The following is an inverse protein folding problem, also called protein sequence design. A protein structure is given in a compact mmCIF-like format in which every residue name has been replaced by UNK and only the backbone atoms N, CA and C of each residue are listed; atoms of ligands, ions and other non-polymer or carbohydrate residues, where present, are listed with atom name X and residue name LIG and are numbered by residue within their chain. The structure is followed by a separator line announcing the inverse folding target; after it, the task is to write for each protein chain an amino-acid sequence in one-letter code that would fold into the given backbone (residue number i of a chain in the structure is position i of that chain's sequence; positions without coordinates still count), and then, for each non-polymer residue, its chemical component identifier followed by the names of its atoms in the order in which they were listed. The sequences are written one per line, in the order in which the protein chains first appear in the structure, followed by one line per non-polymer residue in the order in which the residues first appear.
data_IF_838290464550
#
_entry.id   IF_838290464550
#
_cell.length_a   1.000
_cell.length_b   1.000
_cell.length_c   1.000
_cell.angle_alpha   90.00
_cell.angle_beta   90.00
_cell.angle_gamma   90.00
#
_symmetry.space_group_name_H-M   'P 1'
#
loop_
_entity.id
_entity.type
_entity.pdbx_description
1 polymer ?
#
# COMPACT_ATOMS: atom_id res chain seq x y z
N UNK A 1 15.42 17.27 17.11
CA UNK A 1 14.45 17.02 16.18
C UNK A 1 13.27 18.05 15.65
N UNK A 2 12.92 18.94 14.96
CA UNK A 2 12.02 19.20 14.75
C UNK A 2 10.23 19.05 15.17
N UNK A 3 9.47 19.11 15.36
CA UNK A 3 8.38 17.94 15.65
C UNK A 3 7.72 19.07 14.34
N UNK A 4 7.69 18.63 13.25
CA UNK A 4 6.73 18.94 12.42
C UNK A 4 5.76 18.39 12.78
N UNK A 5 4.79 18.91 13.14
CA UNK A 5 3.11 18.98 13.20
C UNK A 5 2.67 19.62 11.82
N UNK A 6 2.67 18.61 10.74
CA UNK A 6 2.29 19.00 9.61
C UNK A 6 0.68 19.36 9.63
N UNK A 7 -0.17 20.42 8.55
CA UNK A 7 -1.51 20.34 8.82
C UNK A 7 -2.18 19.37 8.64
N UNK A 8 -3.17 18.89 8.88
CA UNK A 8 -4.12 17.59 8.53
C UNK A 8 -4.04 18.03 7.13
N UNK A 9 -3.67 16.88 6.29
CA UNK A 9 -4.12 16.71 4.71
C UNK A 9 -5.20 16.60 4.62
N UNK A 10 -6.71 17.05 4.39
CA UNK A 10 -7.79 16.67 4.36
C UNK A 10 -8.06 15.24 3.30
N UNK A 11 -8.85 14.58 3.28
CA UNK A 11 -9.26 13.29 2.12
C UNK A 11 -10.45 14.73 1.24
N UNK A 12 -10.39 13.96 -0.19
CA UNK A 12 -11.47 14.35 -0.94
C UNK A 12 -12.32 13.49 -1.40
N UNK A 13 -13.70 13.64 -2.02
CA UNK A 13 -14.10 11.93 -2.73
C UNK A 13 -13.70 12.81 -4.16
N UNK A 14 -13.13 11.58 -4.78
CA UNK A 14 -13.00 11.63 -6.36
C UNK A 14 -13.78 11.19 -6.93
N UNK A 15 -14.45 12.24 -8.06
CA UNK A 15 -15.66 12.03 -8.38
C UNK A 15 -15.88 11.60 -9.83
N UNK A 16 -14.82 11.57 -10.68
CA UNK A 16 -14.81 11.04 -12.24
C UNK A 16 -14.16 9.55 -11.99
N UNK A 17 -15.58 8.67 -11.63
CA UNK A 17 -15.34 7.31 -12.28
C UNK A 17 -15.30 7.06 -12.65
N UNK A 18 -14.04 5.97 -13.21
CA UNK A 18 -14.24 5.24 -14.56
C UNK A 18 -15.06 4.23 -14.96
N UNK A 19 -15.15 3.84 -15.95
CA UNK A 19 -16.47 2.66 -16.15
C UNK A 19 -15.98 1.44 -15.92
N UNK A 20 -17.18 0.85 -15.27
CA UNK A 20 -16.47 -0.65 -14.48
C UNK A 20 -15.79 -1.74 -15.16
N UNK A 21 -15.33 -2.66 -14.56
CA UNK A 21 -14.44 -3.31 -15.06
C UNK A 21 -12.93 -2.87 -15.67
N UNK A 22 -12.71 -1.27 -15.65
CA UNK A 22 -11.67 -0.84 -15.51
C UNK A 22 -10.85 -1.15 -13.94
N UNK A 23 -9.44 -1.49 -13.64
CA UNK A 23 -9.01 -2.20 -12.84
C UNK A 23 -7.17 -1.27 -12.60
N UNK A 24 -7.00 -0.46 -11.16
CA UNK A 24 -5.63 -0.23 -11.23
C UNK A 24 -5.29 -1.09 -10.61
N UNK A 25 -3.80 -1.56 -10.95
CA UNK A 25 -3.13 -2.93 -10.40
C UNK A 25 -2.06 -2.28 -10.54
N UNK A 26 -1.65 -2.24 -9.08
CA UNK A 26 -0.37 -1.73 -8.35
C UNK A 26 1.11 -2.76 -8.23
N UNK A 27 1.86 -2.54 -8.57
CA UNK A 27 3.28 -3.54 -8.77
C UNK A 27 3.62 -3.08 -7.45
N UNK A 28 4.34 -4.45 -6.35
CA UNK A 28 5.39 -4.23 -4.84
C UNK A 28 6.50 -3.41 -5.81
N UNK A 29 7.06 -3.15 -4.42
CA UNK A 29 8.56 -3.01 -4.70
C UNK A 29 9.29 -1.72 -3.81
N UNK A 30 9.01 -1.59 -2.70
CA UNK A 30 9.62 -1.13 -1.80
C UNK A 30 10.03 0.32 -1.84
N UNK A 31 10.78 1.14 -1.77
CA UNK A 31 11.21 2.24 -2.21
C UNK A 31 10.88 2.61 -3.56
N UNK A 32 11.02 1.57 -4.40
CA UNK A 32 10.54 2.38 -6.02
C UNK A 32 9.34 2.20 -6.13
N UNK A 33 8.67 2.39 -5.43
CA UNK A 33 6.72 2.78 -5.38
C UNK A 33 6.69 4.14 -4.61
N UNK A 34 7.40 4.97 -4.96
CA UNK A 34 7.72 6.29 -4.86
C UNK A 34 7.19 6.95 -6.42
N UNK A 35 7.42 5.99 -7.54
CA UNK A 35 7.04 6.31 -8.61
C UNK A 35 5.63 6.03 -8.64
N UNK A 36 5.04 4.75 -7.80
CA UNK A 36 3.65 4.92 -7.99
C UNK A 36 2.66 5.46 -7.19
N UNK A 37 3.39 6.61 -6.37
CA UNK A 37 2.87 7.68 -5.36
C UNK A 37 2.63 8.41 -6.23
N UNK A 38 3.69 8.82 -7.57
CA UNK A 38 3.97 10.14 -8.17
C UNK A 38 2.54 9.80 -9.27
N UNK A 39 2.12 8.88 -10.01
CA UNK A 39 1.11 8.47 -10.84
C UNK A 39 -0.33 8.42 -9.98
N UNK A 40 -0.08 8.14 -9.31
CA UNK A 40 -1.61 8.16 -8.25
C UNK A 40 -1.78 9.59 -7.84
N UNK A 41 -1.10 10.54 -7.75
CA UNK A 41 -0.92 12.21 -7.25
C UNK A 41 -1.52 12.36 -8.72
N UNK A 42 -1.04 12.31 -9.90
CA UNK A 42 -1.45 12.67 -11.24
C UNK A 42 -2.95 11.88 -11.58
N UNK A 43 -3.48 11.37 -11.27
CA UNK A 43 -4.96 10.66 -11.05
C UNK A 43 -5.82 11.34 -10.14
N UNK A 44 -5.69 12.01 -8.99
CA UNK A 44 -5.89 12.82 -7.95
C UNK A 44 -6.33 14.02 -8.27
N UNK A 45 -5.10 15.01 -9.06
CA UNK A 45 -5.33 16.12 -10.05
C UNK A 45 -6.31 16.18 -10.84
N UNK A 46 -6.29 14.33 -11.59
CA UNK A 46 -7.19 14.58 -12.25
C UNK A 46 -8.65 14.15 -11.83
N UNK A 47 -9.11 14.03 -10.96
CA UNK A 47 -9.93 13.79 -10.17
C UNK A 47 -10.62 11.77 -10.55
N UNK A 48 -9.80 11.45 -10.95
CA UNK A 48 -9.87 10.09 -11.72
C UNK A 48 -10.29 9.00 -10.53
N UNK A 49 -11.50 8.41 -10.25
CA UNK A 49 -11.53 7.23 -9.44
C UNK A 49 -11.62 5.82 -10.17
N UNK A 50 -10.77 5.24 -9.80
CA UNK A 50 -10.88 3.71 -10.55
C UNK A 50 -12.02 2.71 -9.58
N UNK A 51 -12.89 2.30 -10.55
CA UNK A 51 -13.93 0.85 -9.68
C UNK A 51 -13.25 -0.24 -8.83
N UNK A 52 -12.21 -0.08 -9.38
CA UNK A 52 -11.57 -1.49 -8.71
C UNK A 52 -9.82 -1.60 -8.71
N UNK A 53 -9.11 -1.55 -7.30
CA UNK A 53 -7.76 -1.20 -7.36
C UNK A 53 -7.42 -2.51 -6.58
N UNK A 54 -6.21 -3.04 -6.96
CA UNK A 54 -4.98 -4.19 -6.09
C UNK A 54 -4.22 -3.84 -6.51
N UNK A 55 -3.35 -4.09 -5.34
CA UNK A 55 -1.95 -4.02 -5.18
C UNK A 55 -1.25 -5.06 -3.62
N UNK A 56 0.22 -5.21 -4.02
CA UNK A 56 0.51 -5.58 -3.37
C UNK A 56 2.02 -4.92 -2.48
N UNK A 57 2.46 -5.54 -1.32
CA UNK A 57 3.52 -4.15 -0.39
C UNK A 57 3.52 -2.56 -0.59
N UNK A 58 4.33 -2.39 -1.25
CA UNK A 58 4.66 -0.37 -1.85
C UNK A 58 2.96 0.15 -2.00
N UNK A 59 3.28 -1.24 -3.11
CA UNK A 59 2.03 -0.80 -4.28
C UNK A 59 0.44 -0.38 -3.25
N UNK A 60 0.22 -1.65 -2.96
CA UNK A 60 -1.15 -1.66 -1.86
C UNK A 60 -0.91 -0.58 -0.96
N UNK A 61 0.17 -0.14 -0.03
CA UNK A 61 0.31 0.71 1.11
C UNK A 61 0.13 2.35 0.61
N UNK A 62 0.68 2.64 -0.76
CA UNK A 62 0.68 3.91 -1.88
C UNK A 62 -0.91 4.00 -2.08
N UNK A 63 -1.68 2.78 -2.40
CA UNK A 63 -2.97 3.19 -2.98
C UNK A 63 -4.12 3.39 -1.56
N UNK A 64 -3.61 3.61 -0.14
CA UNK A 64 -4.51 4.21 0.98
C UNK A 64 -4.57 5.30 0.64
N UNK A 65 -3.73 5.91 0.58
CA UNK A 65 -3.39 7.93 0.22
C UNK A 65 -4.55 8.43 -0.58
N UNK A 66 -4.55 7.09 -2.02
CA UNK A 66 -5.04 7.64 -2.67
C UNK A 66 -6.82 7.40 -2.75
N UNK A 67 -7.15 6.53 -2.21
CA UNK A 67 -8.61 5.76 -2.01
C UNK A 67 -9.05 6.67 -0.79
N UNK A 68 -8.00 7.54 0.05
CA UNK A 68 -8.68 8.44 1.02
C UNK A 68 -8.71 9.88 0.16
N UNK A 69 -8.20 10.04 -0.56
CA UNK A 69 -8.40 11.53 -1.64
C UNK A 69 -7.27 12.55 -0.73
N UNK A 70 -6.32 12.18 -0.48
CA UNK A 70 -5.06 13.12 0.38
C UNK A 70 -3.88 13.13 -0.22
N UNK A 71 -4.04 14.15 -1.14
CA UNK A 71 -3.93 14.52 -2.50
C UNK A 71 -2.19 15.35 -1.54
N UNK A 72 -0.74 14.73 -1.81
CA UNK A 72 0.46 14.78 -1.32
C UNK A 72 1.09 14.24 0.27
N UNK A 73 -0.40 13.38 0.81
CA UNK A 73 -0.02 12.62 1.82
C UNK A 73 1.28 11.82 1.78
N UNK A 74 1.32 11.08 0.64
CA UNK A 74 2.42 9.95 0.42
C UNK A 74 3.51 10.22 0.36
N UNK A 75 3.92 11.77 -0.07
CA UNK A 75 4.70 12.69 -0.14
C UNK A 75 5.42 12.69 0.35
N UNK A 76 4.20 13.43 1.52
CA UNK A 76 4.77 13.73 3.05
C UNK A 76 5.63 12.66 3.85
N UNK A 77 5.01 11.56 3.57
CA UNK A 77 5.37 10.09 4.27
C UNK A 77 6.96 10.29 3.77
N UNK A 78 7.07 10.41 2.37
CA UNK A 78 8.42 9.95 1.90
C UNK A 78 9.82 11.13 2.36
N UNK A 79 9.37 12.71 2.25
CA UNK A 79 9.87 13.53 2.47
C UNK A 79 10.40 13.35 3.94
N UNK A 80 9.33 12.98 4.91
CA UNK A 80 9.53 13.48 6.01
C UNK A 80 9.81 12.23 6.97
N UNK A 81 9.57 11.14 6.96
CA UNK A 81 9.52 10.33 8.20
C UNK A 81 10.45 9.05 7.34
N UNK A 82 10.29 8.84 5.93
CA UNK A 82 11.22 7.48 5.23
C UNK A 82 12.79 7.29 5.87
N UNK A 83 13.55 8.63 6.35
CA UNK A 83 14.86 8.62 7.07
C UNK A 83 14.75 8.63 7.87
N UNK A 84 13.72 8.58 8.81
CA UNK A 84 13.46 8.52 10.50
C UNK A 84 14.44 7.25 10.44
N UNK A 85 15.51 7.33 11.72
CA UNK A 85 15.71 5.92 11.89
C UNK A 85 14.38 4.88 12.64
N UNK A 86 13.58 5.66 13.37
CA UNK A 86 12.12 5.02 14.02
C UNK A 86 12.01 4.70 12.60
N UNK A 87 11.54 4.95 11.43
CA UNK A 87 10.81 4.49 10.14
C UNK A 87 11.30 3.33 9.70
N UNK A 88 12.98 3.66 9.27
CA UNK A 88 13.41 1.88 9.19
C UNK A 88 15.15 2.22 9.67
N UNK A 89 15.38 0.76 10.24
CA UNK A 89 17.28 1.18 10.67
C UNK A 89 17.52 0.03 11.24
N UNK A 90 19.11 -0.30 11.26
CA UNK A 90 19.56 -1.34 11.55
C UNK A 90 20.17 -1.64 13.04
N UNK A 91 19.49 -0.54 13.58
CA UNK A 91 19.07 -0.24 15.25
C UNK A 91 17.76 -1.13 15.49
N UNK A 92 16.77 -0.90 14.56
CA UNK A 92 15.54 -1.70 14.63
C UNK A 92 16.09 -2.80 14.52
N UNK A 93 16.69 -3.92 13.77
CA UNK A 93 16.59 -4.95 13.28
C UNK A 93 17.45 -5.47 14.84
N UNK A 94 18.36 -4.55 15.34
CA UNK A 94 19.16 -5.69 16.68
C UNK A 94 18.28 -5.50 17.61
N UNK A 95 17.57 -4.54 18.12
CA UNK A 95 16.68 -3.77 18.84
C UNK A 95 15.66 -4.91 19.14
N UNK A 96 14.63 -4.40 17.77
CA UNK A 96 13.25 -5.00 17.83
C UNK A 96 12.71 -6.28 16.82
N UNK A 97 14.25 -7.02 16.28
CA UNK A 97 14.10 -7.81 15.15
C UNK A 97 13.61 -7.87 13.79
N UNK A 98 13.54 -6.48 13.34
CA UNK A 98 12.94 -6.07 12.24
C UNK A 98 13.92 -4.48 11.39
N UNK A 99 13.75 -4.39 10.63
CA UNK A 99 14.13 -2.86 10.38
C UNK A 99 13.32 -2.18 9.98
N UNK A 100 11.79 -2.35 9.43
CA UNK A 100 10.78 -1.54 9.61
C UNK A 100 10.53 -1.67 10.87
N UNK A 101 9.80 -0.55 11.20
CA UNK A 101 9.12 -0.25 12.45
C UNK A 101 8.05 -0.37 11.78
N UNK A 102 7.13 -1.29 11.75
CA UNK A 102 5.37 -0.89 11.22
C UNK A 102 4.43 -0.52 12.60
N UNK A 103 4.36 -0.89 13.81
CA UNK A 103 3.60 0.32 14.78
C UNK A 103 3.85 1.64 14.70
N UNK A 104 5.36 1.92 13.95
CA UNK A 104 5.86 3.37 13.85
C UNK A 104 5.04 4.08 12.38
N UNK A 105 5.19 3.18 11.45
CA UNK A 105 4.37 3.21 10.37
C UNK A 105 3.36 3.67 9.90
N UNK A 106 2.54 2.47 10.39
CA UNK A 106 1.55 2.07 10.24
C UNK A 106 0.41 2.50 11.13
N UNK A 107 0.84 2.88 13.11
CA UNK A 107 0.47 3.79 13.75
C UNK A 107 0.99 5.01 14.38
N UNK A 108 1.65 4.96 14.54
CA UNK A 108 1.88 6.34 14.61
C UNK A 108 1.99 7.40 13.83
N UNK A 109 2.47 7.58 12.62
CA UNK A 109 2.55 8.46 11.38
C UNK A 109 0.86 8.33 11.58
N UNK A 110 0.35 7.55 10.81
CA UNK A 110 -1.18 7.97 10.62
C UNK A 110 -1.98 8.43 11.61
N UNK A 111 -1.60 8.24 13.01
CA UNK A 111 -2.19 9.00 14.11
C UNK A 111 -1.91 10.10 14.38
N UNK A 112 -0.75 10.82 14.47
CA UNK A 112 0.24 11.78 14.99
C UNK A 112 0.97 12.60 14.34
N UNK A 113 1.07 12.23 13.03
CA UNK A 113 1.90 12.92 12.39
C UNK A 113 1.05 13.18 11.51
N UNK A 114 1.04 12.54 10.17
CA UNK A 114 -0.04 12.49 9.00
C UNK A 114 -1.64 11.59 9.09
N UNK A 115 -2.55 12.59 9.59
CA UNK A 115 -3.42 12.01 9.71
C UNK A 115 -4.42 10.94 8.71
N UNK A 116 -4.44 10.04 9.04
CA UNK A 116 -5.36 9.32 7.75
C UNK A 116 -6.49 9.45 8.21
N UNK A 117 -7.35 10.29 6.66
CA UNK A 117 -8.89 10.17 6.33
C UNK A 117 -9.76 8.88 6.15
N UNK A 118 -9.90 8.21 7.49
CA UNK A 118 -10.56 6.85 7.57
C UNK A 118 -12.15 6.86 6.77
N UNK A 119 -12.59 8.10 7.38
CA UNK A 119 -14.40 8.67 6.39
C UNK A 119 -14.24 8.87 4.94
N UNK A 120 -13.33 9.53 4.42
CA UNK A 120 -12.68 9.53 3.12
C UNK A 120 -12.76 7.97 2.89
N UNK A 121 -11.48 7.58 3.35
CA UNK A 121 -11.60 5.97 2.37
C UNK A 121 -12.21 5.04 2.53
N UNK A 122 -13.09 4.76 3.26
CA UNK A 122 -14.15 4.04 3.07
C UNK A 122 -15.74 4.79 2.90
N UNK A 123 -16.25 5.71 2.58
CA UNK A 123 -17.17 6.79 1.82
C UNK A 123 -16.46 6.03 0.07
N UNK A 124 -15.28 6.55 -0.24
CA UNK A 124 -14.96 5.96 -1.74
C UNK A 124 -15.54 4.49 -2.70
N UNK A 125 -16.13 5.07 -3.56
CA UNK A 125 -16.83 4.28 -4.34
C UNK A 125 -15.54 3.34 -5.35
N UNK A 126 -15.08 2.38 -4.57
CA UNK A 126 -14.07 1.55 -5.33
C UNK A 126 -13.79 0.65 -4.20
N UNK A 127 -13.56 -0.60 -4.70
CA UNK A 127 -13.40 -2.10 -4.24
C UNK A 127 -11.52 -1.95 -4.16
N UNK A 128 -11.29 -2.55 -2.95
CA UNK A 128 -9.76 -2.19 -2.96
C UNK A 128 -9.13 -3.76 -2.50
N UNK A 129 -8.44 -3.97 -2.93
CA UNK A 129 -7.83 -5.64 -2.65
C UNK A 129 -6.59 -5.08 -2.25
N UNK A 130 -5.95 -5.89 -1.01
CA UNK A 130 -4.57 -6.06 -0.94
C UNK A 130 -4.08 -6.87 -0.79
N UNK A 131 -2.99 -7.68 -1.00
CA UNK A 131 -2.47 -9.40 -1.27
C UNK A 131 -1.22 -9.31 0.00
N UNK A 132 -1.42 -10.55 0.47
CA UNK A 132 0.10 -10.89 1.21
C UNK A 132 -0.07 -12.84 0.97
N UNK A 133 1.17 -13.23 1.29
CA UNK A 133 1.53 -14.17 1.21
C UNK A 133 1.14 -15.22 2.58
N UNK A 134 0.47 -16.47 2.06
CA UNK A 134 0.52 -17.28 3.81
C UNK A 134 1.58 -18.32 3.35
N UNK A 135 2.13 -17.60 4.91
CA UNK A 135 3.52 -19.33 4.86
C UNK A 135 2.96 -20.06 4.89
N UNK A 136 1.92 -21.10 4.71
CA UNK A 136 1.74 -22.32 5.20
C UNK A 136 1.32 -22.93 3.70
N UNK A 137 0.92 -22.20 2.61
CA UNK A 137 0.92 -23.26 1.62
C UNK A 137 1.94 -22.05 0.41
N UNK A 138 2.36 -20.61 0.46
CA UNK A 138 2.56 -19.61 -0.45
C UNK A 138 1.76 -19.61 -1.16
N UNK A 139 0.10 -19.15 -0.81
CA UNK A 139 -0.23 -18.94 -2.09
C UNK A 139 -0.77 -17.37 -1.41
N UNK A 140 -0.86 -16.27 -2.22
CA UNK A 140 -1.75 -15.10 -2.04
C UNK A 140 -3.24 -15.32 -1.22
N UNK A 141 -3.70 -14.97 -0.44
CA UNK A 141 -4.20 -14.30 0.31
C UNK A 141 -4.96 -12.54 -0.06
N UNK A 142 -5.61 -12.84 0.02
CA UNK A 142 -6.47 -10.93 -0.52
C UNK A 142 -7.34 -10.58 0.52
N UNK A 143 -7.08 -9.33 0.73
CA UNK A 143 -7.74 -8.30 1.93
C UNK A 143 -8.96 -7.40 1.02
N UNK A 144 -10.05 -7.56 1.63
CA UNK A 144 -10.77 -6.20 0.89
C UNK A 144 -10.98 -5.44 1.79
N UNK A 145 -11.19 -3.76 1.35
CA UNK A 145 -11.27 -2.63 1.72
C UNK A 145 -11.82 -2.42 3.09
N UNK A 146 -12.88 -3.51 2.69
CA UNK A 146 -13.46 -3.45 4.58
C UNK A 146 -13.16 -4.11 5.35
N UNK A 147 -12.06 -5.07 5.46
CA UNK A 147 -11.41 -5.64 6.20
C UNK A 147 -10.64 -4.62 6.71
N UNK A 148 -10.35 -3.57 5.98
CA UNK A 148 -8.90 -2.60 6.24
C UNK A 148 -9.28 -1.95 7.53
N UNK A 149 -8.61 -1.71 8.62
CA UNK A 149 -8.78 -1.13 9.64
C UNK A 149 -7.32 -0.67 10.78
N UNK A 150 -7.83 0.43 11.44
CA UNK A 150 -6.33 0.74 12.21
C UNK A 150 -6.38 -0.40 13.22
N UNK A 151 -4.63 -0.94 13.16
CA UNK A 151 -3.43 0.03 12.41
C UNK A 151 -2.80 -0.41 11.15
N UNK A 152 -3.97 -1.01 10.26
CA UNK A 152 -3.76 -1.54 9.26
C UNK A 152 -3.29 -2.88 8.96
N UNK A 153 -3.61 -3.82 9.30
CA UNK A 153 -3.20 -5.43 9.48
C UNK A 153 -2.31 -6.08 8.31
N UNK A 154 -3.53 -5.74 7.07
CA UNK A 154 -3.45 -6.31 6.36
C UNK A 154 -2.52 -5.60 5.14
N UNK A 155 -2.37 -4.51 5.08
CA UNK A 155 -1.45 -3.85 4.63
C UNK A 155 0.31 -4.63 5.26
N UNK A 156 0.12 -4.07 6.89
CA UNK A 156 1.69 -4.76 7.44
C UNK A 156 1.71 -6.22 6.57
N UNK A 157 0.90 -6.87 6.36
CA UNK A 157 1.21 -8.33 6.29
C UNK A 157 1.90 -8.26 4.52
N UNK A 158 1.31 -7.20 3.94
CA UNK A 158 1.17 -7.26 2.30
C UNK A 158 2.98 -6.22 2.07
N UNK A 159 3.94 -5.83 3.59
CA UNK A 159 4.70 -5.21 3.23
C UNK A 159 6.10 -6.06 4.17
N UNK A 160 5.28 -7.11 4.49
CA UNK A 160 6.24 -8.02 5.40
C UNK A 160 7.35 -8.65 4.80
N UNK A 161 8.58 -7.90 3.93
CA UNK A 161 9.74 -8.79 3.67
C UNK A 161 10.08 -9.61 4.56
N UNK A 162 10.52 -11.20 4.15
CA UNK A 162 11.25 -12.03 4.65
C UNK A 162 12.75 -11.67 5.28
N UNK A 163 12.98 -11.79 6.44
CA UNK A 163 14.31 -11.41 6.97
C UNK A 163 14.36 -9.72 7.99
N UNK A 164 14.25 -9.19 7.08
CA UNK A 164 13.87 -8.21 7.51
C UNK A 164 12.47 -7.02 8.44
N UNK A 165 11.12 -8.13 8.39
CA UNK A 165 10.29 -7.97 9.08
C UNK A 165 10.23 -9.15 9.95
N UNK A 166 9.45 -8.73 10.58
CA UNK A 166 8.36 -10.08 11.62
C UNK A 166 6.84 -10.79 10.65
N UNK A 167 6.78 -11.94 10.17
CA UNK A 167 5.51 -12.61 10.01
C UNK A 167 4.46 -11.49 10.75
N UNK A 168 3.70 -11.52 10.06
CA UNK A 168 2.66 -10.58 10.60
C UNK A 168 1.03 -12.29 10.84
N UNK A 169 0.89 -12.15 12.37
CA UNK A 169 -0.36 -12.97 12.07
C UNK A 169 -1.69 -11.84 12.18
N UNK A 170 -2.53 -12.51 11.41
CA UNK A 170 -3.89 -11.80 11.12
C UNK A 170 -5.06 -12.44 10.27
N UNK A 171 -6.45 -12.54 10.95
CA UNK A 171 -7.53 -13.68 10.09
C UNK A 171 -7.04 -14.63 10.52
N UNK A 172 -6.44 -15.86 10.96
CA UNK A 172 -6.28 -16.81 11.59
C UNK A 172 -5.13 -17.25 10.29
N UNK A 173 -3.55 -16.24 9.71
CA UNK A 173 -3.06 -16.52 8.74
C UNK A 173 -1.83 -16.18 8.92
N UNK A 174 -0.42 -17.19 8.85
CA UNK A 174 0.88 -16.04 9.11
C UNK A 174 1.31 -15.88 7.99
N UNK A 175 1.20 -14.17 7.62
CA UNK A 175 1.11 -14.35 6.49
C UNK A 175 2.84 -13.16 5.88
N UNK A 176 3.60 -12.95 5.20
CA UNK A 176 4.77 -12.37 4.60
C UNK A 176 4.18 -11.31 3.61
N UNK A 177 5.34 -10.42 2.68
CA UNK A 177 5.07 -9.65 1.62
C UNK A 177 4.53 -10.53 0.66
N UNK A 178 3.36 -9.80 -0.10
CA UNK A 178 2.60 -10.53 -0.87
C UNK A 178 3.27 -10.50 -2.43
N UNK A 179 4.37 -9.20 -2.89
CA UNK A 179 5.26 -9.72 -4.03
C UNK A 179 5.94 -10.79 -3.86
N UNK A 180 5.80 -11.63 -2.90
CA UNK A 180 6.90 -12.79 -2.82
C UNK A 180 5.62 -13.51 -3.93
N UNK A 181 4.85 -13.67 -3.58
CA UNK A 181 3.71 -14.74 -4.86
C UNK A 181 2.74 -14.35 -5.47
N UNK A 182 2.62 -12.96 -5.62
CA UNK A 182 1.84 -12.09 -6.86
C UNK A 182 2.45 -10.78 -6.55
N UNK A 183 3.48 -10.58 -7.09
CA UNK A 183 3.86 -9.00 -7.49
C UNK A 183 3.36 -7.86 -8.56
N UNK A 184 2.74 -8.64 -9.33
CA UNK A 184 1.50 -7.56 -10.05
C UNK A 184 0.54 -8.31 -10.30
N UNK A 185 -0.53 -8.14 -9.18
CA UNK A 185 -1.65 -8.83 -9.17
C UNK A 185 -2.53 -8.86 -10.58
N UNK A 186 -2.70 -9.04 -11.79
CA UNK A 186 -3.03 -8.95 -12.93
C UNK A 186 -4.31 -10.29 -12.75
N UNK A 187 -3.64 -11.68 -12.56
CA UNK A 187 -4.58 -12.72 -12.96
C UNK A 187 -5.44 -12.62 -12.16
N UNK A 188 -4.96 -12.39 -10.65
CA UNK A 188 -6.63 -12.04 -9.89
C UNK A 188 -7.60 -10.82 -10.13
N UNK A 189 -6.90 -9.50 -11.07
CA UNK A 189 -7.85 -8.70 -11.69
C UNK A 189 -9.02 -9.32 -12.51
N UNK A 190 -8.16 -10.00 -13.12
CA UNK A 190 -9.08 -10.57 -14.39
C UNK A 190 -9.95 -11.76 -14.30
N UNK A 191 -9.43 -12.44 -12.63
CA UNK A 191 -10.68 -13.96 -12.52
C UNK A 191 -11.33 -12.55 -11.33
N UNK A 192 -11.31 -11.36 -11.13
CA UNK A 192 -12.36 -10.69 -10.93
C UNK A 192 -13.69 -9.96 -11.34
N UNK A 193 -12.94 -10.28 -13.02
CA UNK A 193 -14.27 -10.09 -13.85
C UNK A 193 -13.57 -8.33 -14.32
N UNK A 194 -12.74 -7.97 -14.42
CA UNK A 194 -11.72 -6.80 -15.36
C UNK A 194 -11.34 -7.07 -16.51
N UNK A 195 -11.19 -6.30 -17.21
CA UNK A 195 -11.49 -6.39 -18.61
C UNK A 195 -10.37 -5.23 -18.65
N UNK A 196 -10.24 -3.86 -18.43
CA UNK A 196 -9.48 -3.06 -18.90
C UNK A 196 -8.39 -2.68 -17.68
N UNK A 197 -7.37 -2.48 -17.62
CA UNK A 197 -6.33 -2.70 -16.84
C UNK A 197 -5.21 -1.42 -17.04
N UNK A 198 -5.36 -0.31 -16.12
CA UNK A 198 -4.14 0.17 -15.55
C UNK A 198 -2.72 -0.38 -14.76
N UNK A 199 -1.74 -0.77 -15.44
CA UNK A 199 -0.43 -1.56 -14.43
C UNK A 199 0.39 -0.41 -14.16
N UNK A 200 0.84 -0.49 -12.85
CA UNK A 200 1.24 0.88 -12.43
C UNK A 200 2.80 0.04 -11.96
N UNK A 201 3.85 -0.09 -13.03
CA UNK A 201 5.48 -0.78 -12.73
C UNK A 201 6.40 -0.14 -11.93
N UNK A 202 6.87 -0.87 -11.15
CA UNK A 202 8.10 0.15 -10.33
C UNK A 202 9.44 0.16 -10.66
N UNK A 203 9.39 -0.85 -12.23
CA UNK A 203 10.54 -1.23 -12.31
C UNK A 203 10.93 -1.19 -13.64
N UNK A 204 11.84 -0.69 -14.21
CA UNK A 204 11.92 -0.02 -15.48
C UNK A 204 12.05 -1.26 -16.73
N UNK A 205 11.69 -1.11 -18.04
CA UNK A 205 11.13 -2.01 -19.55
C UNK A 205 12.30 -2.31 -19.96
N UNK A 206 12.17 -3.67 -19.63
CA UNK A 206 13.52 -4.77 -19.68
C UNK A 206 13.99 -4.75 -18.50
N UNK A 207 13.42 -4.44 -17.34
CA UNK A 207 14.22 -5.31 -16.04
C UNK A 207 13.42 -6.68 -15.88
N UNK A 208 14.36 -8.04 -16.12
CA UNK A 208 13.76 -9.07 -15.52
C UNK A 208 12.87 -9.25 -14.15
N UNK A 209 12.02 -10.36 -14.35
CA UNK A 209 11.62 -10.26 -13.00
C UNK A 209 12.30 -11.81 -12.77
N UNK A 210 12.97 -11.94 -11.83
CA UNK A 210 13.12 -13.30 -10.80
C UNK A 210 12.45 -13.71 -10.22
N UNK A 211 10.58 -14.02 -11.10
CA UNK A 211 10.13 -14.93 -10.21
C UNK A 211 9.66 -16.23 -11.05
N UNK A 212 10.52 -17.22 -11.27
CA UNK A 212 10.13 -18.65 -11.78
C UNK A 212 8.84 -19.09 -10.95
#
# INVERSE_FOLDING_TARGET
MTDYTLQPIPGKTLSRRLPEGTALVLEGGGLRGYYSCGVMEAFMEKDLLFPYIIGVSAGAANALSYISGQPGRSREIIEHYVGNPDYVSTRNLLTKHTMFDFDYIFGTVPEKHIFFDWDKFHEQDTRFLTGAMNCADGKTVWFEKDTLKAPFMASRASCSVPLITKIQHYMGYDLLDGGISDPIPIEKSLADGNTFHVIVLTRNKGCLLYTS
#
